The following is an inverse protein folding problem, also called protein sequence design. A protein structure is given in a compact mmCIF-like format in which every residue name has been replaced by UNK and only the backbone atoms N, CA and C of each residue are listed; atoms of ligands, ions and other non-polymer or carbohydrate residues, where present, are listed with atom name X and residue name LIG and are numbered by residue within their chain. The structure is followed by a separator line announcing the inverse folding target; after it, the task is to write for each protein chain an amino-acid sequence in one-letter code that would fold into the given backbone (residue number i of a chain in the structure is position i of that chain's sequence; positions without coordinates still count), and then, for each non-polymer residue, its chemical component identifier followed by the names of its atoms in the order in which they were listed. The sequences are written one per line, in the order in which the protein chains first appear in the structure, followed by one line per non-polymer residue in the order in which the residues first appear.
data_IF_813099059335
#
_entry.id   IF_813099059335
#
_cell.length_a   1.000
_cell.length_b   1.000
_cell.length_c   1.000
_cell.angle_alpha   90.00
_cell.angle_beta   90.00
_cell.angle_gamma   90.00
#
_symmetry.space_group_name_H-M   'P 1'
#
loop_
_entity.id
_entity.type
_entity.pdbx_description
1 polymer ?
#
# COMPACT_ATOMS: atom_id res chain seq x y z
N UNK A 1 8.68 31.32 25.67
CA UNK A 1 7.47 30.63 25.15
C UNK A 1 7.37 29.21 25.70
N UNK A 2 6.21 28.59 25.52
CA UNK A 2 5.99 27.23 26.00
C UNK A 2 5.21 26.41 24.98
N UNK A 3 5.63 25.16 24.79
CA UNK A 3 4.96 24.27 23.85
C UNK A 3 4.91 22.84 24.37
N UNK A 4 3.76 22.20 24.22
CA UNK A 4 3.57 20.82 24.65
C UNK A 4 2.72 20.06 23.65
N UNK A 5 3.29 19.02 23.05
CA UNK A 5 2.58 18.21 22.07
C UNK A 5 2.94 16.73 22.20
N UNK A 6 1.93 15.87 22.09
CA UNK A 6 2.15 14.43 22.18
C UNK A 6 1.46 13.70 21.03
N UNK A 7 2.15 12.73 20.45
CA UNK A 7 1.61 11.95 19.34
C UNK A 7 2.01 10.48 19.48
N UNK A 8 1.01 9.60 19.56
CA UNK A 8 1.28 8.17 19.70
C UNK A 8 0.57 7.37 18.61
N UNK A 9 1.03 7.48 17.35
CA UNK A 9 0.43 6.74 16.24
C UNK A 9 0.58 5.23 16.43
N UNK A 10 -0.46 4.48 16.10
CA UNK A 10 -0.43 3.03 16.25
C UNK A 10 -0.76 2.32 14.95
N UNK A 11 -0.22 1.12 14.79
CA UNK A 11 -0.45 0.32 13.60
C UNK A 11 -0.47 -1.17 13.95
N UNK B 1 -2.53 2.71 7.06
CA UNK B 1 -1.28 3.44 7.42
C UNK B 1 -1.52 4.36 8.62
N UNK B 2 -0.43 4.87 9.19
CA UNK B 2 -0.52 5.77 10.34
C UNK B 2 0.50 6.90 10.22
N UNK B 3 0.07 8.12 10.53
CA UNK B 3 0.95 9.27 10.45
C UNK B 3 0.67 10.27 11.58
N UNK B 4 1.75 10.79 12.16
CA UNK B 4 1.64 11.77 13.23
C UNK B 4 2.72 12.84 13.08
N UNK B 5 2.31 14.09 12.91
CA UNK B 5 3.26 15.18 12.76
C UNK B 5 2.77 16.44 13.47
N UNK B 6 3.68 17.13 14.14
CA UNK B 6 3.34 18.36 14.85
C UNK B 6 4.32 19.48 14.51
N UNK B 7 3.79 20.67 14.29
CA UNK B 7 4.61 21.83 13.96
C UNK B 7 4.07 23.07 14.66
N UNK B 8 4.89 23.70 15.50
CA UNK B 8 4.47 24.89 16.22
C UNK B 8 5.45 26.05 16.01
N UNK B 9 5.50 26.61 14.78
CA UNK B 9 6.39 27.73 14.47
C UNK B 9 6.05 28.96 15.29
N UNK B 10 7.08 29.69 15.72
CA UNK B 10 6.88 30.89 16.53
C UNK B 10 7.60 32.08 15.92
N UNK B 11 7.08 33.28 16.19
CA UNK B 11 7.67 34.51 15.68
C UNK B 11 7.51 35.64 16.68
N UNK C 1 -0.93 -4.64 14.10
CA UNK C 1 -2.14 -5.33 13.58
C UNK C 1 -2.26 -6.74 14.16
N UNK C 2 -3.42 -7.35 13.98
CA UNK C 2 -3.66 -8.70 14.48
C UNK C 2 -4.45 -9.54 13.47
N UNK C 3 -4.04 -10.79 13.30
CA UNK C 3 -4.71 -11.69 12.37
C UNK C 3 -4.76 -13.11 12.91
N UNK C 4 -5.92 -13.74 12.76
CA UNK C 4 -6.11 -15.12 13.21
C UNK C 4 -6.96 -15.89 12.21
N UNK C 5 -6.39 -16.94 11.63
CA UNK C 5 -7.11 -17.76 10.65
C UNK C 5 -6.76 -19.23 10.80
N UNK C 6 -7.77 -20.09 10.70
CA UNK C 6 -7.56 -21.53 10.81
C UNK C 6 -8.24 -22.27 9.67
N UNK C 7 -7.54 -23.25 9.10
CA UNK C 7 -8.07 -24.05 8.00
C UNK C 7 -7.68 -25.51 8.17
N UNK C 8 -8.68 -26.39 8.25
CA UNK C 8 -8.43 -27.82 8.41
C UNK C 8 -9.14 -28.64 7.34
N UNK C 9 -8.67 -28.55 6.07
CA UNK C 9 -9.27 -29.30 4.97
C UNK C 9 -9.12 -30.81 5.18
N UNK C 10 -10.15 -31.56 4.83
CA UNK C 10 -10.13 -33.01 5.00
C UNK C 10 -10.45 -33.72 3.69
N UNK C 11 -9.92 -34.93 3.54
CA UNK C 11 -10.14 -35.73 2.34
C UNK C 11 -10.19 -37.21 2.67
N UNK D 1 -12.44 -33.35 -3.97
CA UNK D 1 -11.17 -32.63 -3.64
C UNK D 1 -11.38 -31.68 -2.47
N UNK D 2 -10.28 -31.17 -1.93
CA UNK D 2 -10.33 -30.25 -0.80
C UNK D 2 -9.31 -29.13 -0.96
N UNK D 3 -9.73 -27.90 -0.67
CA UNK D 3 -8.84 -26.75 -0.78
C UNK D 3 -9.09 -25.74 0.34
N UNK D 4 -8.00 -25.22 0.89
CA UNK D 4 -8.07 -24.23 1.95
C UNK D 4 -6.99 -23.17 1.78
N UNK D 5 -7.40 -21.92 1.60
CA UNK D 5 -6.45 -20.83 1.42
C UNK D 5 -6.92 -19.56 2.12
N UNK D 6 -5.99 -18.86 2.76
CA UNK D 6 -6.33 -17.63 3.46
C UNK D 6 -5.35 -16.52 3.09
N UNK D 7 -5.89 -15.32 2.85
CA UNK D 7 -5.07 -14.17 2.50
C UNK D 7 -5.60 -12.92 3.19
N UNK D 8 -4.76 -12.28 4.01
CA UNK D 8 -5.16 -11.07 4.72
C UNK D 8 -4.18 -9.93 4.48
N UNK D 9 -4.17 -9.38 3.25
CA UNK D 9 -3.28 -8.26 2.91
C UNK D 9 -3.60 -7.02 3.73
N UNK D 10 -2.56 -6.30 4.14
CA UNK D 10 -2.74 -5.10 4.95
C UNK D 10 -2.04 -3.90 4.33
N UNK D 11 -2.56 -2.71 4.61
CA UNK D 11 -1.99 -1.47 4.09
C UNK D 11 -2.16 -0.35 5.11
N UNK E 1 -4.92 -32.83 -24.38
CA UNK E 1 -5.62 -31.55 -24.09
C UNK E 1 -4.81 -30.36 -24.60
N UNK E 2 -5.43 -29.19 -24.64
CA UNK E 2 -4.77 -27.98 -25.11
C UNK E 2 -5.14 -26.77 -24.24
N UNK E 3 -4.15 -25.95 -23.92
CA UNK E 3 -4.38 -24.76 -23.10
C UNK E 3 -3.52 -23.59 -23.57
N UNK E 4 -4.14 -22.42 -23.64
CA UNK E 4 -3.45 -21.21 -24.05
C UNK E 4 -3.90 -20.02 -23.22
N UNK E 5 -2.98 -19.41 -22.48
CA UNK E 5 -3.30 -18.27 -21.64
C UNK E 5 -2.17 -17.25 -21.63
N UNK E 6 -2.53 -15.97 -21.70
CA UNK E 6 -1.54 -14.89 -21.70
C UNK E 6 -1.92 -13.81 -20.69
N UNK E 7 -0.92 -13.34 -19.94
CA UNK E 7 -1.14 -12.30 -18.94
C UNK E 7 0.02 -11.31 -18.94
N UNK E 8 -0.28 -10.03 -19.19
CA UNK E 8 0.74 -9.00 -19.22
C UNK E 8 0.41 -7.86 -18.27
N UNK E 9 0.48 -8.09 -16.95
CA UNK E 9 0.19 -7.05 -15.95
C UNK E 9 1.18 -5.90 -16.06
N UNK E 10 0.69 -4.67 -15.92
CA UNK E 10 1.54 -3.49 -16.01
C UNK E 10 1.42 -2.62 -14.78
N UNK E 11 2.50 -1.89 -14.48
CA UNK E 11 2.53 -1.00 -13.32
C UNK E 11 3.39 0.21 -13.61
N UNK F 1 -1.73 -1.30 -7.44
CA UNK F 1 -1.06 -2.63 -7.57
C UNK F 1 -1.53 -3.36 -8.81
N UNK F 2 -0.82 -4.43 -9.17
CA UNK F 2 -1.17 -5.23 -10.35
C UNK F 2 -0.99 -6.71 -10.06
N UNK F 3 -1.96 -7.52 -10.50
CA UNK F 3 -1.90 -8.96 -10.28
C UNK F 3 -2.46 -9.73 -11.47
N UNK F 4 -1.76 -10.80 -11.84
CA UNK F 4 -2.18 -11.65 -12.95
C UNK F 4 -1.93 -13.12 -12.62
N UNK F 5 -2.98 -13.92 -12.59
CA UNK F 5 -2.85 -15.34 -12.28
C UNK F 5 -3.81 -16.18 -13.12
N UNK F 6 -3.32 -17.31 -13.61
CA UNK F 6 -4.14 -18.20 -14.43
C UNK F 6 -4.03 -19.64 -13.93
N UNK F 7 -5.17 -20.32 -13.87
CA UNK F 7 -5.21 -21.71 -13.42
C UNK F 7 -6.20 -22.51 -14.26
N UNK F 8 -5.72 -23.55 -14.93
CA UNK F 8 -6.58 -24.38 -15.77
C UNK F 8 -6.46 -25.86 -15.40
N UNK F 9 -6.97 -26.25 -14.21
CA UNK F 9 -6.92 -27.64 -13.76
C UNK F 9 -7.72 -28.55 -14.69
N UNK F 10 -7.21 -29.75 -14.92
CA UNK F 10 -7.88 -30.71 -15.79
C UNK F 10 -8.07 -32.05 -15.10
N UNK F 11 -9.11 -32.78 -15.51
CA UNK F 11 -9.41 -34.08 -14.93
C UNK F 11 -9.97 -35.03 -15.98
N UNK G 1 4.97 3.34 -13.73
CA UNK G 1 4.27 4.62 -13.45
C UNK G 1 5.06 5.81 -13.99
N UNK G 2 4.43 6.98 -14.03
CA UNK G 2 5.08 8.19 -14.52
C UNK G 2 4.71 9.40 -13.66
N UNK G 3 5.70 10.23 -13.37
CA UNK G 3 5.48 11.43 -12.56
C UNK G 3 6.32 12.60 -13.05
N UNK G 4 5.70 13.77 -13.11
CA UNK G 4 6.39 14.98 -13.54
C UNK G 4 5.94 16.18 -12.71
N UNK G 5 6.87 16.79 -11.99
CA UNK G 5 6.56 17.94 -11.15
C UNK G 5 7.68 18.96 -11.17
N UNK G 6 7.33 20.24 -11.25
CA UNK G 6 8.31 21.31 -11.27
C UNK G 6 7.95 22.40 -10.26
N UNK G 7 8.96 22.88 -9.53
CA UNK G 7 8.75 23.92 -8.53
C UNK G 7 9.91 24.92 -8.56
N UNK G 8 9.59 26.19 -8.81
CA UNK G 8 10.62 27.22 -8.87
C UNK G 8 10.30 28.38 -7.93
N UNK G 9 10.38 28.16 -6.60
CA UNK G 9 10.11 29.21 -5.62
C UNK G 9 11.10 30.36 -5.74
N UNK G 10 10.61 31.59 -5.58
CA UNK G 10 11.46 32.77 -5.69
C UNK G 10 11.35 33.65 -4.45
N UNK G 11 12.42 34.37 -4.15
CA UNK G 11 12.45 35.25 -2.99
C UNK G 11 13.29 36.49 -3.27
N UNK H 1 8.07 35.06 2.62
CA UNK H 1 8.76 33.75 2.53
C UNK H 1 8.29 32.97 1.31
N UNK H 2 9.01 31.89 0.99
CA UNK H 2 8.66 31.06 -0.16
C UNK H 2 8.84 29.59 0.17
N UNK H 3 7.88 28.77 -0.26
CA UNK H 3 7.94 27.33 0.00
C UNK H 3 7.40 26.53 -1.18
N UNK H 4 8.10 25.46 -1.51
CA UNK H 4 7.70 24.59 -2.61
C UNK H 4 7.96 23.13 -2.25
N UNK H 5 6.90 22.33 -2.20
CA UNK H 5 7.03 20.91 -1.87
C UNK H 5 6.08 20.06 -2.70
N UNK H 6 6.57 18.91 -3.17
CA UNK H 6 5.75 18.00 -3.96
C UNK H 6 5.85 16.57 -3.44
N UNK H 7 4.72 15.90 -3.36
CA UNK H 7 4.67 14.52 -2.89
C UNK H 7 3.68 13.71 -3.72
N UNK H 8 4.17 12.65 -4.37
CA UNK H 8 3.31 11.81 -5.20
C UNK H 8 3.42 10.34 -4.80
N UNK H 9 2.89 9.97 -3.62
CA UNK H 9 2.93 8.59 -3.13
C UNK H 9 2.15 7.66 -4.05
N UNK H 10 2.67 6.46 -4.26
CA UNK H 10 2.01 5.49 -5.14
C UNK H 10 1.80 4.16 -4.43
N UNK H 11 0.77 3.43 -4.86
CA UNK H 11 0.45 2.13 -4.28
C UNK H 11 -0.12 1.20 -5.34
#
# INVERSE_FOLDING_TARGET
YTIAALLSPYS
YTIAALLSPYS
YTIAALLSPYS
YTIAALLSPYS
YTIAALLSPYS
YTIAALLSPYS
YTIAALLSPYS
YTIAALLSPYS
#
